data_IF_156711470507
#
_entry.id   IF_156711470507
#
_cell.length_a   1.000
_cell.length_b   1.000
_cell.length_c   1.000
_cell.angle_alpha   90.00
_cell.angle_beta   90.00
_cell.angle_gamma   90.00
#
_symmetry.space_group_name_H-M   'P 1'
#
loop_
_entity.id
_entity.type
_entity.pdbx_description
1 polymer ?
#
# COMPACT_ATOMS: atom_id res chain seq x y z
N UNK A 1 27.92 -26.52 -22.58
CA UNK A 1 27.87 -25.19 -21.77
C UNK A 1 26.16 -25.87 -21.57
N UNK A 2 26.03 -25.80 -20.41
CA UNK A 2 24.59 -26.91 -20.46
C UNK A 2 23.98 -25.87 -19.59
N UNK A 3 23.53 -24.44 -20.42
CA UNK A 3 22.51 -23.85 -19.83
C UNK A 3 21.43 -24.50 -19.07
N UNK A 4 21.46 -24.65 -17.86
CA UNK A 4 20.51 -25.14 -16.62
C UNK A 4 18.62 -23.91 -16.74
N UNK A 5 18.08 -23.45 -17.61
CA UNK A 5 17.11 -22.52 -16.74
C UNK A 5 17.17 -23.53 -15.71
N UNK A 6 16.95 -23.52 -14.31
CA UNK A 6 16.06 -24.00 -12.80
C UNK A 6 14.66 -23.23 -13.21
N UNK A 7 13.92 -24.83 -13.25
CA UNK A 7 12.60 -24.55 -13.20
C UNK A 7 12.29 -23.78 -11.71
N UNK A 8 12.10 -22.73 -11.96
CA UNK A 8 11.17 -22.02 -10.80
C UNK A 8 9.84 -22.65 -10.20
N UNK A 9 9.75 -23.26 -9.19
CA UNK A 9 8.13 -23.87 -8.74
C UNK A 9 7.08 -22.70 -8.80
N UNK A 10 5.63 -22.57 -9.03
CA UNK A 10 4.98 -22.03 -9.08
C UNK A 10 4.74 -21.03 -7.78
N UNK A 11 4.78 -21.77 -6.70
CA UNK A 11 5.13 -21.35 -5.38
C UNK A 11 6.22 -20.34 -5.15
N UNK A 12 7.29 -20.54 -5.85
CA UNK A 12 8.42 -19.34 -5.31
C UNK A 12 8.08 -18.43 -6.01
N UNK A 13 7.71 -18.70 -7.23
CA UNK A 13 7.12 -17.37 -8.59
C UNK A 13 5.72 -16.58 -7.67
N UNK A 14 4.89 -17.07 -7.29
CA UNK A 14 4.06 -16.42 -6.58
C UNK A 14 4.55 -15.86 -5.15
N UNK A 15 5.76 -16.53 -4.25
CA UNK A 15 5.84 -15.63 -3.28
C UNK A 15 6.31 -14.83 -3.31
N UNK A 16 7.25 -14.81 -4.36
CA UNK A 16 8.22 -13.52 -5.24
C UNK A 16 7.38 -12.32 -5.73
N UNK A 17 6.12 -12.65 -6.25
CA UNK A 17 5.53 -11.86 -6.62
C UNK A 17 4.91 -11.12 -5.92
N UNK A 18 4.07 -11.42 -4.80
CA UNK A 18 3.29 -11.60 -3.24
C UNK A 18 4.40 -10.06 -2.85
N UNK A 19 5.70 -10.88 -2.51
CA UNK A 19 6.56 -10.07 -1.49
C UNK A 19 6.98 -8.72 -2.36
N UNK A 20 7.34 -8.59 -3.50
CA UNK A 20 7.85 -7.45 -4.21
C UNK A 20 6.58 -6.65 -4.84
N UNK A 21 5.43 -6.98 -4.98
CA UNK A 21 4.34 -6.10 -4.96
C UNK A 21 4.09 -5.17 -3.25
N UNK A 22 4.12 -6.42 -2.37
CA UNK A 22 4.25 -5.59 -1.25
C UNK A 22 5.48 -4.25 -1.08
N UNK A 23 6.78 -4.83 -1.52
CA UNK A 23 7.60 -3.56 -1.20
C UNK A 23 7.30 -2.31 -2.54
N UNK A 24 6.85 -2.72 -3.52
CA UNK A 24 6.31 -1.72 -4.53
C UNK A 24 4.79 -0.82 -3.30
N UNK A 25 3.94 -1.63 -3.06
CA UNK A 25 2.83 -0.83 -2.01
C UNK A 25 3.50 0.14 -0.99
N UNK A 26 4.10 -0.24 -0.09
CA UNK A 26 4.92 0.43 0.45
C UNK A 26 5.52 1.91 0.07
N UNK A 27 6.68 1.46 -0.95
CA UNK A 27 6.97 2.51 -1.36
C UNK A 27 5.72 3.89 -2.08
N UNK A 28 5.07 3.47 -2.74
CA UNK A 28 3.90 4.46 -2.89
C UNK A 28 2.90 4.90 -1.80
N UNK A 29 3.41 4.03 -0.86
CA UNK A 29 2.97 4.62 0.33
C UNK A 29 3.53 6.00 0.86
N UNK A 30 5.20 5.82 0.87
CA UNK A 30 6.19 6.66 1.24
C UNK A 30 5.73 7.93 0.30
N UNK A 31 5.40 7.40 -1.11
CA UNK A 31 5.30 8.49 -2.35
C UNK A 31 4.02 9.15 -1.87
N UNK A 32 2.91 8.84 -1.56
CA UNK A 32 2.26 9.82 -0.91
C UNK A 32 2.01 10.22 0.41
N UNK A 33 2.82 9.93 1.35
CA UNK A 33 3.21 10.81 2.15
C UNK A 33 4.00 12.21 1.91
N UNK A 34 4.77 11.95 0.67
CA UNK A 34 5.94 13.13 0.24
C UNK A 34 4.93 13.95 -0.31
N UNK A 35 3.79 13.66 -1.40
CA UNK A 35 2.80 14.24 -1.85
C UNK A 35 1.77 14.97 -0.66
N UNK A 36 1.27 14.49 0.44
CA UNK A 36 0.73 14.99 1.40
C UNK A 36 0.91 15.50 1.89
N UNK A 37 2.73 15.89 1.96
CA UNK A 37 3.54 17.44 2.82
C UNK A 37 3.52 17.82 1.58
N UNK A 38 3.70 18.01 0.78
CA UNK A 38 3.61 18.69 -0.44
C UNK A 38 2.42 19.76 -0.42
N UNK A 39 1.15 18.97 -0.72
CA UNK A 39 -0.22 19.48 -0.31
C UNK A 39 -0.33 20.63 0.92
N UNK A 40 0.35 19.61 2.00
CA UNK A 40 0.49 20.93 3.47
C UNK A 40 1.19 21.84 3.45
N UNK A 41 2.05 22.52 2.56
CA UNK A 41 3.44 23.22 2.38
C UNK A 41 2.50 24.58 2.66
N UNK A 42 1.56 24.86 1.67
CA UNK A 42 0.53 25.82 0.67
C UNK A 42 -1.22 25.12 0.74
N UNK A 43 -1.61 25.11 1.91
CA UNK A 43 -3.33 24.43 2.06
C UNK A 43 -3.77 25.63 0.94
N UNK A 44 -4.64 25.04 0.01
CA UNK A 44 -6.05 25.85 -0.45
C UNK A 44 -5.70 25.49 -1.79
N UNK A 45 -7.17 26.34 -2.24
CA UNK A 45 -7.00 26.58 -3.92
C UNK A 45 -5.94 27.16 -5.12
N UNK A 46 -5.00 26.82 -5.08
CA UNK A 46 -3.88 26.99 -5.55
C UNK A 46 -3.34 26.07 -6.78
N UNK A 47 -2.97 26.78 -8.41
CA UNK A 47 -2.83 25.88 -9.49
C UNK A 47 -1.51 24.16 -9.21
N UNK A 48 -0.95 24.95 -8.04
CA UNK A 48 -0.11 23.84 -7.62
C UNK A 48 -0.63 22.84 -7.08
N UNK A 49 -1.64 23.43 -6.11
CA UNK A 49 -2.36 22.01 -5.01
C UNK A 49 -2.83 21.47 -5.86
N UNK A 50 -3.68 22.15 -6.74
CA UNK A 50 -4.65 21.14 -7.76
C UNK A 50 -3.78 20.33 -8.61
N UNK A 51 -2.50 20.33 -8.64
CA UNK A 51 -1.67 19.26 -9.72
C UNK A 51 -1.39 18.32 -8.88
N UNK A 52 -0.81 18.45 -7.55
CA UNK A 52 -0.95 17.59 -7.05
C UNK A 52 -1.47 16.97 -5.73
N UNK A 53 -2.64 17.23 -5.68
CA UNK A 53 -4.10 16.11 -5.61
C UNK A 53 -4.26 15.69 -6.53
N UNK A 54 -4.36 15.81 -7.84
CA UNK A 54 -4.56 14.77 -9.09
C UNK A 54 -3.10 13.67 -8.89
N UNK A 55 -2.02 14.16 -8.80
CA UNK A 55 -1.19 13.26 -8.94
C UNK A 55 -1.49 12.60 -7.60
N UNK A 56 -2.03 13.20 -6.35
CA UNK A 56 -2.09 11.93 -5.14
C UNK A 56 -3.58 11.13 -5.66
N UNK A 57 -4.75 11.42 -6.38
CA UNK A 57 -5.47 10.60 -6.86
C UNK A 57 -5.47 9.54 -7.61
N UNK A 58 -4.19 10.10 -8.52
CA UNK A 58 -3.49 8.75 -9.29
C UNK A 58 -2.72 8.11 -8.48
N UNK A 59 -1.68 8.13 -7.70
CA UNK A 59 -0.55 7.31 -6.76
C UNK A 59 -2.07 6.61 -6.24
N UNK A 60 -3.09 6.95 -5.58
CA UNK A 60 -3.89 6.19 -5.05
C UNK A 60 -4.80 5.26 -5.64
N UNK A 61 -5.09 5.61 -7.07
CA UNK A 61 -5.98 4.44 -7.78
C UNK A 61 -4.61 3.30 -7.87
N UNK A 62 -3.34 3.72 -8.24
CA UNK A 62 -1.89 2.37 -8.72
C UNK A 62 -2.25 1.86 -7.06
N UNK A 63 -1.89 2.24 -5.96
CA UNK A 63 -2.14 1.77 -4.92
C UNK A 63 -3.23 0.66 -4.73
N UNK A 64 -4.79 1.18 -5.17
CA UNK A 64 -5.49 0.11 -4.92
C UNK A 64 -5.55 -1.07 -6.32
N UNK A 65 -4.90 -1.46 -7.24
CA UNK A 65 -4.21 -1.81 -8.18
C UNK A 65 -3.25 -2.75 -7.88
N UNK A 66 -2.44 -2.29 -7.32
CA UNK A 66 -1.23 -3.06 -6.52
C UNK A 66 -1.95 -3.80 -4.98
N UNK A 67 -2.58 -3.14 -4.43
CA UNK A 67 -3.54 -4.10 -3.45
C UNK A 67 -4.42 -4.69 -3.67
N UNK A 68 -4.84 -4.87 -4.69
CA UNK A 68 -5.30 -5.96 -5.46
C UNK A 68 -4.59 -7.15 -5.91
N UNK A 69 -3.39 -7.09 -6.71
CA UNK A 69 -2.82 -8.12 -6.91
C UNK A 69 -1.84 -8.69 -5.59
N UNK A 70 -1.26 -7.68 -4.50
CA UNK A 70 -1.08 -8.49 -3.20
C UNK A 70 -2.26 -8.97 -2.84
N UNK A 71 -3.43 -9.01 -2.90
CA UNK A 71 -4.39 -9.60 -2.17
C UNK A 71 -4.79 -10.68 -3.25
N UNK A 72 -4.79 -10.91 -4.41
CA UNK A 72 -5.28 -12.06 -5.39
C UNK A 72 -3.84 -13.21 -5.05
N UNK A 73 -2.49 -12.64 -5.26
CA UNK A 73 -1.87 -13.28 -4.88
C UNK A 73 -1.16 -14.24 -3.63
N UNK A 74 -2.06 -13.17 -2.33
CA UNK A 74 -1.88 -14.06 -0.88
C UNK A 74 -3.18 -14.57 -0.97
N UNK A 75 -4.59 -14.64 -1.38
CA UNK A 75 -5.42 -15.56 -1.84
C UNK A 75 -5.27 -17.00 -2.62
N UNK A 76 -4.30 -16.60 -3.50
CA UNK A 76 -4.25 -17.87 -4.24
C UNK A 76 -3.24 -19.03 -3.42
N UNK A 77 -1.99 -17.81 -2.40
CA UNK A 77 -1.20 -18.73 -1.53
C UNK A 77 -1.26 -19.42 -0.29
N UNK A 78 -2.91 -19.19 0.12
CA UNK A 78 -3.60 -19.85 1.28
C UNK A 78 -4.48 -21.32 0.11
N UNK A 79 -5.23 -20.85 -0.47
CA UNK A 79 -5.39 -21.83 -1.60
C UNK A 79 -4.73 -22.96 -1.73
N UNK A 80 -3.43 -22.59 -2.30
CA UNK A 80 -2.05 -23.34 -2.92
C UNK A 80 -1.70 -24.14 -1.66
N UNK A 81 -1.37 -23.85 -0.45
CA UNK A 81 -0.73 -23.78 0.29
C UNK A 81 -0.79 -25.42 1.14
N UNK A 82 -0.35 -26.21 1.32
CA UNK A 82 -0.61 -27.02 2.93
C UNK A 82 -0.89 -27.09 3.98
N UNK A 83 -0.20 -25.62 4.75
CA UNK A 83 -1.23 -25.14 5.72
C UNK A 83 -1.13 -23.85 5.98
N UNK A 84 -2.15 -23.39 5.04
CA UNK A 84 -2.61 -21.78 5.17
C UNK A 84 -3.39 -20.99 6.44
N UNK A 85 -3.56 -22.13 7.41
CA UNK A 85 -4.17 -21.30 8.61
C UNK A 85 -2.36 -20.61 10.05
N UNK A 86 -1.71 -21.54 9.30
CA UNK A 86 -0.98 -21.05 10.32
C UNK A 86 -0.03 -20.65 10.07
N UNK A 87 -0.28 -19.65 8.71
CA UNK A 87 0.96 -18.72 7.80
C UNK A 87 0.19 -17.52 8.50
N UNK A 88 0.41 -16.79 9.80
CA UNK A 88 0.22 -15.81 10.23
C UNK A 88 0.64 -14.27 9.59
N UNK A 89 1.25 -14.92 8.28
CA UNK A 89 2.01 -13.54 7.49
C UNK A 89 0.94 -13.50 6.71
N UNK A 90 0.49 -14.69 5.66
CA UNK A 90 -0.54 -14.63 5.23
C UNK A 90 -2.23 -13.64 5.24
N UNK A 91 -2.32 -13.77 6.42
CA UNK A 91 -3.51 -12.97 7.36
C UNK A 91 -3.62 -11.73 7.27
N UNK A 92 -2.31 -11.48 7.88
CA UNK A 92 -1.84 -10.34 8.66
C UNK A 92 -1.97 -9.35 7.17
N UNK A 93 -1.55 -10.10 5.98
CA UNK A 93 -1.26 -9.32 4.70
C UNK A 93 -2.71 -9.11 4.24
N UNK A 94 -3.59 -10.13 4.05
CA UNK A 94 -4.94 -10.01 3.58
C UNK A 94 -6.09 -8.93 4.33
N UNK A 95 -5.94 -8.93 5.76
CA UNK A 95 -6.64 -8.04 6.30
C UNK A 95 -6.27 -6.70 6.49
N UNK A 96 -4.92 -6.71 6.43
CA UNK A 96 -3.95 -5.14 6.31
C UNK A 96 -4.65 -4.58 4.63
N UNK A 97 -4.65 -5.50 3.66
CA UNK A 97 -4.84 -4.89 2.31
C UNK A 97 -6.24 -4.21 2.58
N UNK A 98 -6.97 -5.21 3.53
CA UNK A 98 -8.64 -4.28 3.64
C UNK A 98 -8.86 -3.40 4.09
N UNK A 99 -7.82 -3.16 5.20
CA UNK A 99 -8.06 -1.92 6.12
C UNK A 99 -7.24 -0.86 5.43
N UNK A 100 -6.12 -1.05 4.41
CA UNK A 100 -5.60 -0.39 3.81
C UNK A 100 -6.18 0.05 2.81
N UNK A 101 -7.18 -0.19 1.78
CA UNK A 101 -8.25 0.07 0.87
C UNK A 101 -9.07 1.02 1.36
N UNK A 102 -9.91 0.08 2.36
CA UNK A 102 -10.90 1.17 2.91
C UNK A 102 -10.38 3.11 3.30
N UNK A 103 -9.46 2.69 4.22
CA UNK A 103 -9.09 3.93 4.44
C UNK A 103 -8.41 4.98 3.49
N UNK A 104 -7.68 4.58 2.80
CA UNK A 104 -7.61 5.11 1.36
C UNK A 104 -8.72 5.87 0.53
N UNK A 105 -9.83 4.87 0.44
CA UNK A 105 -11.06 5.55 -0.10
C UNK A 105 -11.80 6.37 0.66
N UNK A 106 -11.98 5.69 2.04
CA UNK A 106 -13.27 6.35 2.90
C UNK A 106 -12.81 7.57 3.80
N UNK A 107 -11.22 7.78 4.33
CA UNK A 107 -10.63 8.43 4.97
C UNK A 107 -9.50 9.26 4.65
N UNK A 108 -8.37 8.89 3.82
CA UNK A 108 -7.55 9.57 3.16
C UNK A 108 -7.84 10.74 1.91
N UNK A 109 -8.82 9.85 0.94
CA UNK A 109 -9.12 10.74 -0.29
C UNK A 109 -10.36 12.05 0.36
N UNK A 110 -10.85 11.73 0.72
CA UNK A 110 -12.15 12.53 2.09
C UNK A 110 -10.94 13.79 2.26
N UNK A 111 -10.34 13.29 3.56
CA UNK A 111 -9.22 14.01 4.18
C UNK A 111 -8.33 15.00 2.99
N UNK A 112 -7.99 14.21 2.10
CA UNK A 112 -6.89 15.03 1.00
C UNK A 112 -7.48 16.31 0.37
N UNK A 113 -8.80 16.25 -0.13
CA UNK A 113 -9.91 16.97 -0.68
C UNK A 113 -10.25 18.34 0.24
N UNK A 114 -10.17 17.91 1.67
CA UNK A 114 -10.67 18.99 2.18
C UNK A 114 -9.64 19.58 3.00
N UNK A 115 -7.85 19.20 2.53
CA UNK A 115 -7.09 20.22 2.61
C UNK A 115 -6.88 21.17 1.32
N UNK A 116 -7.37 20.67 0.11
CA UNK A 116 -7.51 21.40 -0.96
C UNK A 116 -8.30 22.43 -1.45
N UNK A 117 -9.19 22.30 -0.53
CA UNK A 117 -10.19 23.04 -0.46
C UNK A 117 -10.29 24.40 0.82
N UNK A 118 -8.86 24.05 1.43
CA UNK A 118 -8.63 24.97 2.25
C UNK A 118 -8.72 25.07 3.67
N UNK A 119 -9.02 23.48 4.25
CA UNK A 119 -8.91 23.03 5.32
C UNK A 119 -8.22 23.29 6.24
N UNK A 120 -8.90 23.68 7.53
CA UNK A 120 -7.94 23.81 8.78
C UNK A 120 -6.61 23.05 9.17
N UNK A 121 -5.58 23.59 9.92
CA UNK A 121 -4.31 22.93 10.40
C UNK A 121 -4.72 21.71 10.53
N UNK A 122 -5.75 21.41 11.57
CA UNK A 122 -5.69 19.98 12.11
C UNK A 122 -6.22 18.92 10.85
N UNK A 123 -6.87 19.41 10.25
CA UNK A 123 -7.18 18.71 8.90
C UNK A 123 -6.05 17.99 7.97
N UNK A 124 -4.99 19.25 7.72
CA UNK A 124 -3.83 18.69 7.38
C UNK A 124 -3.25 17.59 7.91
N UNK A 125 -2.73 18.22 9.42
CA UNK A 125 -2.19 16.77 10.00
C UNK A 125 -2.79 15.83 9.82
N UNK A 126 -4.40 15.49 9.61
CA UNK A 126 -4.99 14.37 9.80
C UNK A 126 -4.72 13.72 8.44
N UNK A 127 -4.31 14.49 7.50
CA UNK A 127 -4.05 14.00 6.00
C UNK A 127 -2.56 13.70 6.32
N UNK A 128 -1.95 13.75 6.30
CA UNK A 128 -0.48 13.10 6.57
C UNK A 128 0.15 11.91 7.69
N UNK A 129 -1.21 12.05 9.07
CA UNK A 129 -1.28 11.08 9.95
C UNK A 129 -2.16 9.85 8.93
N UNK A 130 -2.53 9.90 8.19
CA UNK A 130 -3.31 9.03 7.47
C UNK A 130 -2.26 8.10 6.83
N UNK A 131 -1.60 9.25 5.64
CA UNK A 131 -0.40 8.62 5.06
C UNK A 131 0.74 7.92 5.68
N UNK A 132 0.90 8.29 7.09
CA UNK A 132 1.64 7.69 7.78
C UNK A 132 1.38 6.44 8.13
N UNK A 133 0.11 6.22 8.68
CA UNK A 133 -0.46 5.17 9.19
C UNK A 133 -0.48 3.99 8.30
N UNK A 134 -0.45 4.16 6.97
CA UNK A 134 -0.57 3.69 5.73
C UNK A 134 0.59 2.99 5.68
N UNK A 135 1.88 3.85 5.80
CA UNK A 135 3.06 3.25 5.33
C UNK A 135 3.45 2.42 6.71
N UNK A 136 2.88 2.85 7.63
CA UNK A 136 3.19 2.06 9.12
C UNK A 136 2.71 0.78 9.19
N UNK A 137 1.48 0.89 9.29
CA UNK A 137 1.33 -0.54 8.38
C UNK A 137 1.51 -1.71 8.00
N UNK A 138 2.08 -1.47 6.94
CA UNK A 138 2.24 -1.87 5.18
C UNK A 138 3.76 -2.19 5.67
N UNK A 139 4.72 -1.58 6.54
CA UNK A 139 5.78 -1.63 7.29
C UNK A 139 5.63 -2.97 8.17
N UNK A 140 4.33 -3.01 9.12
CA UNK A 140 4.43 -4.46 9.96
C UNK A 140 3.96 -5.30 9.13
N UNK A 141 3.23 -5.26 8.16
CA UNK A 141 2.65 -6.49 7.13
C UNK A 141 4.11 -7.39 6.68
N UNK A 142 5.39 -6.25 5.77
CA UNK A 142 6.17 -6.46 5.56
C UNK A 142 7.26 -7.18 5.94
N UNK A 143 7.01 -6.68 7.42
CA UNK A 143 8.36 -7.78 8.65
C UNK A 143 7.58 -9.15 8.81
N UNK A 144 6.13 -8.96 8.90
CA UNK A 144 5.55 -10.42 8.87
C UNK A 144 5.95 -11.14 7.75
N UNK A 145 6.15 -10.89 6.76
CA UNK A 145 6.28 -11.59 5.37
C UNK A 145 7.89 -11.85 5.47
N UNK A 146 8.78 -10.99 6.41
CA UNK A 146 10.38 -11.47 6.07
C UNK A 146 10.77 -12.22 7.34
N UNK A 147 9.79 -12.08 8.65
CA UNK A 147 10.14 -12.84 9.96
C UNK A 147 9.39 -14.36 9.64
N UNK A 148 9.33 -14.93 8.23
CA UNK A 148 8.72 -16.39 8.33
C UNK A 148 9.13 -17.43 9.41
N UNK A 149 8.47 -18.10 9.58
CA UNK A 149 8.63 -19.09 10.32
C UNK A 149 10.28 -20.25 9.67
N UNK A 150 11.17 -20.52 10.03
CA UNK A 150 11.74 -21.48 9.52
C UNK A 150 11.58 -23.02 9.04
#
# INVERSE_FOLDING_TARGET
>A
MKGGFARVSSQELLSWTHGSAGILLFLLALVSILIAVLIAVRPGADPANEKLVRRANTASRIQHLVVAVVTVTGVTAVWMGSRPFSEFWLWSSLVAMGFYSAALQFFTKPARMAVAEGGSEGKVGMQIALQVAHALLLLVVLASMYVKPA
#
